data_IF_946859668468
#
_entry.id   IF_946859668468
#
_cell.length_a   1.000
_cell.length_b   1.000
_cell.length_c   1.000
_cell.angle_alpha   90.00
_cell.angle_beta   90.00
_cell.angle_gamma   90.00
#
_symmetry.space_group_name_H-M   'P 1'
#
loop_
_entity.id
_entity.type
_entity.pdbx_description
1 polymer ?
#
# COMPACT_ATOMS: atom_id res chain seq x y z
N UNK A 1 -20.09 -11.91 14.83
CA UNK A 1 -19.90 -10.26 13.66
C UNK A 1 -18.77 -10.17 13.48
N UNK A 2 -18.88 -9.50 11.75
CA UNK A 2 -18.47 -8.81 11.43
C UNK A 2 -18.10 -7.63 11.66
N UNK A 3 -16.99 -6.81 11.71
CA UNK A 3 -16.68 -5.33 11.98
C UNK A 3 -17.46 -4.71 10.77
N UNK A 4 -18.28 -3.74 11.49
CA UNK A 4 -18.83 -3.01 10.64
C UNK A 4 -18.11 -2.45 9.56
N UNK A 5 -18.68 -2.29 8.09
CA UNK A 5 -17.67 -1.86 6.68
C UNK A 5 -17.32 -0.84 7.20
N UNK A 6 -16.05 -0.57 6.72
CA UNK A 6 -15.39 1.06 6.53
C UNK A 6 -15.14 0.99 5.35
N UNK A 7 -14.66 2.12 4.61
CA UNK A 7 -14.19 3.07 3.36
C UNK A 7 -12.62 3.71 4.01
N UNK A 8 -12.10 3.01 3.37
CA UNK A 8 -10.75 4.22 3.53
C UNK A 8 -10.54 5.00 2.38
N UNK A 9 -11.08 6.39 1.95
CA UNK A 9 -11.18 6.88 1.01
C UNK A 9 -9.48 7.90 0.82
N UNK A 10 -9.40 7.84 -0.53
CA UNK A 10 -8.15 8.58 -0.95
C UNK A 10 -8.59 9.95 -1.46
N UNK A 11 -8.45 10.81 -1.57
CA UNK A 11 -8.47 12.76 -2.15
C UNK A 11 -6.89 13.15 -2.48
N UNK A 12 -6.51 13.98 -3.48
CA UNK A 12 -5.74 14.20 -3.91
C UNK A 12 -4.40 14.64 -2.50
N UNK A 13 -4.46 15.20 -1.06
CA UNK A 13 -3.81 14.82 0.09
C UNK A 13 -4.39 14.44 1.08
N UNK A 14 -5.57 13.87 0.88
CA UNK A 14 -5.99 13.36 2.43
C UNK A 14 -6.47 11.83 2.47
N UNK A 15 -6.32 10.91 3.57
CA UNK A 15 -6.99 9.62 3.80
C UNK A 15 -8.21 10.13 4.57
N UNK A 16 -9.40 9.30 4.28
CA UNK A 16 -10.69 9.79 5.62
C UNK A 16 -11.08 8.10 5.79
N UNK A 17 -11.40 8.14 6.83
CA UNK A 17 -12.28 6.50 7.30
C UNK A 17 -13.59 6.96 7.08
N UNK A 18 -14.46 6.62 6.78
CA UNK A 18 -15.72 6.32 6.52
C UNK A 18 -16.42 5.34 6.74
N UNK A 19 -17.57 5.88 7.94
CA UNK A 19 -18.18 4.43 8.70
C UNK A 19 -19.93 4.32 7.04
N UNK A 20 -19.50 2.99 6.86
CA UNK A 20 -20.54 2.77 5.57
C UNK A 20 -21.82 2.62 6.35
N UNK A 21 -22.48 2.47 7.29
CA UNK A 21 -23.59 2.50 7.94
C UNK A 21 -24.05 3.76 8.85
N UNK A 22 -23.22 4.55 8.94
CA UNK A 22 -23.82 5.82 9.41
C UNK A 22 -23.86 7.24 8.41
N UNK A 23 -22.44 7.02 7.43
CA UNK A 23 -22.15 8.07 6.61
C UNK A 23 -20.91 8.93 7.01
N UNK A 24 -20.76 9.00 8.58
CA UNK A 24 -19.77 9.65 9.06
C UNK A 24 -18.35 9.43 8.65
N UNK A 25 -17.60 10.80 8.17
CA UNK A 25 -16.28 10.91 7.96
C UNK A 25 -15.04 11.40 8.56
N UNK A 26 -13.86 10.76 9.26
CA UNK A 26 -12.70 11.23 9.62
C UNK A 26 -11.58 11.10 8.71
N UNK A 27 -10.82 12.61 8.42
CA UNK A 27 -9.85 12.57 8.12
C UNK A 27 -8.64 11.78 9.26
N UNK A 28 -7.77 11.21 8.57
CA UNK A 28 -6.98 10.37 9.77
C UNK A 28 -5.78 10.58 9.51
N UNK A 29 -5.33 10.90 7.86
CA UNK A 29 -4.08 11.30 7.05
C UNK A 29 -4.13 12.60 6.05
N UNK A 30 -3.19 13.48 6.46
CA UNK A 30 -3.14 14.76 6.21
C UNK A 30 -1.23 14.74 5.13
N UNK A 31 -1.46 15.12 4.17
CA UNK A 31 -0.11 14.91 3.22
C UNK A 31 0.32 15.90 2.79
N UNK A 32 1.74 16.31 2.23
CA UNK A 32 1.68 17.88 1.55
C UNK A 32 1.85 17.40 -0.05
N UNK A 33 2.11 16.23 -0.57
CA UNK A 33 2.49 15.58 -1.63
C UNK A 33 1.49 15.07 -2.11
N UNK A 34 0.85 14.02 -3.41
CA UNK A 34 -0.35 13.80 -3.30
C UNK A 34 -0.18 12.35 -3.25
N UNK A 35 -1.30 12.03 -2.87
CA UNK A 35 -1.18 10.64 -1.95
C UNK A 35 -1.20 9.43 -3.00
N UNK A 36 -1.01 8.13 -3.18
CA UNK A 36 -1.03 7.47 -4.21
C UNK A 36 -0.69 6.43 -3.75
N UNK A 37 -1.53 5.09 -4.75
CA UNK A 37 -1.25 3.39 -3.94
C UNK A 37 -1.43 2.92 -2.43
N UNK A 38 -2.30 3.55 -1.95
CA UNK A 38 -3.38 2.79 -0.74
C UNK A 38 -3.18 0.85 -0.48
N UNK A 39 -2.48 0.57 0.58
CA UNK A 39 -2.91 -0.73 0.64
C UNK A 39 -3.06 -0.39 1.95
N UNK A 40 -3.94 -1.82 2.91
CA UNK A 40 -4.35 -2.46 3.85
C UNK A 40 -3.85 -3.53 4.25
N UNK A 41 -3.38 -3.24 5.52
CA UNK A 41 -3.06 -4.78 6.29
C UNK A 41 -4.05 -4.81 7.11
N UNK A 42 -4.92 -5.78 7.30
CA UNK A 42 -6.08 -5.98 8.41
C UNK A 42 -5.84 -6.24 9.34
N UNK A 43 -4.32 -7.41 9.15
CA UNK A 43 -4.07 -8.18 10.61
C UNK A 43 -3.32 -7.11 11.29
N UNK A 44 -2.41 -6.57 11.00
CA UNK A 44 -1.46 -5.49 11.72
C UNK A 44 -2.62 -4.23 12.11
N UNK A 45 -3.54 -4.00 11.03
CA UNK A 45 -5.06 -2.78 11.64
C UNK A 45 -3.36 -1.38 10.89
N UNK A 46 -2.51 -1.75 10.07
CA UNK A 46 -1.75 -0.79 9.55
C UNK A 46 -2.26 -0.39 7.93
N UNK A 47 -2.17 1.12 7.47
CA UNK A 47 -2.42 1.52 6.02
C UNK A 47 -0.43 1.82 5.66
N UNK A 48 -0.66 1.35 4.24
CA UNK A 48 0.37 1.72 3.68
C UNK A 48 0.55 2.73 2.64
N UNK A 49 0.87 4.10 1.93
CA UNK A 49 0.45 4.78 1.54
C UNK A 49 1.97 5.57 0.78
N UNK A 50 2.03 6.15 -0.78
CA UNK A 50 3.15 6.59 -1.48
C UNK A 50 2.36 8.37 -1.07
N UNK A 51 3.45 9.20 -0.76
CA UNK A 51 3.51 10.14 -0.97
C UNK A 51 4.56 11.06 -1.16
N UNK A 52 4.60 11.45 -2.35
CA UNK A 52 6.01 12.22 -3.26
C UNK A 52 6.47 11.20 -3.27
N UNK A 53 8.31 11.04 -2.74
CA UNK A 53 9.20 9.97 -3.11
C UNK A 53 8.83 8.63 -1.70
N UNK A 54 8.01 8.66 -1.08
CA UNK A 54 8.15 8.40 0.21
C UNK A 54 7.19 7.44 0.08
N UNK A 55 7.17 6.16 0.99
CA UNK A 55 5.99 5.16 1.21
C UNK A 55 6.05 5.13 3.06
N UNK A 56 4.93 5.59 3.37
CA UNK A 56 4.48 5.72 5.13
C UNK A 56 3.79 4.58 5.01
N UNK A 57 4.08 3.88 6.41
CA UNK A 57 2.98 3.17 7.55
C UNK A 57 2.50 3.72 8.21
N UNK A 58 1.17 3.16 8.54
CA UNK A 58 0.21 4.56 9.55
C UNK A 58 -0.55 3.23 10.09
N UNK A 59 -1.49 3.74 11.34
CA UNK A 59 -2.35 2.67 11.71
C UNK A 59 -3.49 3.45 11.19
N UNK A 60 -4.56 2.82 10.84
CA UNK A 60 -5.94 3.13 10.38
C UNK A 60 -6.59 4.07 10.84
N UNK A 61 -6.14 4.70 12.02
CA UNK A 61 -6.24 6.19 12.49
C UNK A 61 -6.01 7.46 11.98
N UNK A 62 -4.48 7.32 11.12
CA UNK A 62 -3.61 8.04 11.27
C UNK A 62 -2.27 8.03 11.99
N UNK A 63 -2.35 7.74 13.35
CA UNK A 63 -1.61 7.45 14.81
C UNK A 63 0.03 6.61 14.20
N UNK A 64 1.17 6.51 14.92
CA UNK A 64 1.92 5.85 14.48
C UNK A 64 2.64 6.15 13.13
N UNK A 65 2.13 6.95 12.69
CA UNK A 65 3.13 7.59 10.91
C UNK A 65 4.61 7.47 11.08
N UNK A 66 4.88 6.79 10.16
CA UNK A 66 6.44 6.53 9.96
C UNK A 66 6.79 6.32 8.42
N UNK A 67 7.75 6.67 8.07
CA UNK A 67 8.41 6.52 6.15
C UNK A 67 8.93 5.09 6.63
N UNK A 68 8.88 4.22 5.66
CA UNK A 68 9.57 2.96 5.37
C UNK A 68 10.21 2.88 3.98
N UNK A 69 9.87 3.53 3.07
CA UNK A 69 10.94 3.72 2.05
C UNK A 69 11.37 5.27 1.54
N UNK A 70 12.41 5.44 1.08
CA UNK A 70 12.46 6.57 0.35
C UNK A 70 12.99 6.11 -1.00
N UNK A 71 12.88 5.29 -1.77
CA UNK A 71 13.70 4.83 -2.69
C UNK A 71 12.61 5.01 -3.59
N UNK A 72 11.96 6.21 -4.31
CA UNK A 72 11.13 6.43 -5.29
C UNK A 72 10.40 5.35 -5.29
N UNK A 73 9.71 4.34 -5.04
CA UNK A 73 9.37 2.82 -5.52
C UNK A 73 7.96 3.60 -6.09
N UNK A 74 7.42 2.69 -7.15
CA UNK A 74 6.58 3.34 -8.18
C UNK A 74 4.73 2.64 -7.90
N UNK A 75 4.80 1.55 -7.12
CA UNK A 75 3.58 0.85 -6.67
C UNK A 75 4.20 -0.33 -5.61
N UNK A 76 3.25 -0.57 -4.73
CA UNK A 76 3.60 -1.97 -4.43
C UNK A 76 2.37 -2.76 -3.79
N UNK A 77 1.82 -3.94 -3.75
CA UNK A 77 0.96 -4.67 -2.96
C UNK A 77 1.82 -5.34 -1.54
N UNK A 78 0.37 -6.15 -0.95
CA UNK A 78 0.83 -6.33 0.05
C UNK A 78 0.40 -7.96 -0.08
N UNK A 79 0.90 -8.99 0.63
CA UNK A 79 0.54 -10.13 1.04
C UNK A 79 0.60 -10.24 2.74
N UNK A 80 -0.70 -9.55 3.43
CA UNK A 80 -0.83 -9.90 4.45
C UNK A 80 -1.04 -11.15 5.33
N UNK A 81 -1.24 -12.14 4.73
CA UNK A 81 -1.10 -13.57 5.26
C UNK A 81 0.49 -13.98 5.22
N UNK A 82 0.85 -13.71 4.28
CA UNK A 82 2.67 -14.51 4.21
C UNK A 82 3.50 -13.41 4.61
N UNK A 83 2.79 -12.01 5.10
CA UNK A 83 3.79 -10.97 5.41
C UNK A 83 4.88 -10.46 4.33
N UNK A 84 4.65 -10.26 3.35
CA UNK A 84 5.42 -9.65 1.97
C UNK A 84 5.04 -8.70 1.35
N UNK A 85 6.22 -7.80 1.41
CA UNK A 85 5.68 -6.64 0.49
C UNK A 85 6.08 -6.90 -1.22
N UNK A 86 5.53 -6.81 -2.06
CA UNK A 86 5.94 -6.35 -3.34
C UNK A 86 5.62 -5.43 -4.42
N UNK A 87 6.50 -5.10 -5.16
CA UNK A 87 6.88 -3.72 -5.74
C UNK A 87 7.61 -3.77 -6.78
N UNK A 88 7.49 -2.49 -7.62
CA UNK A 88 8.50 -2.01 -8.86
C UNK A 88 9.33 -0.90 -8.77
N UNK A 89 9.88 -0.45 -8.86
CA UNK A 89 11.12 0.56 -8.80
C UNK A 89 10.65 1.49 -9.90
N UNK A 90 10.56 2.68 -9.44
CA UNK A 90 10.39 3.54 -10.56
C UNK A 90 11.58 3.89 -11.89
N UNK A 91 12.45 3.20 -11.56
CA UNK A 91 13.68 3.58 -12.46
C UNK A 91 13.99 2.15 -13.16
N UNK A 92 13.33 0.72 -12.48
CA UNK A 92 13.23 -0.48 -13.28
C UNK A 92 11.63 -1.03 -13.62
N UNK A 93 11.20 -0.80 -14.29
CA UNK A 93 9.94 -1.37 -14.85
C UNK A 93 9.89 -2.62 -15.15
N UNK A 94 10.88 -3.23 -15.70
CA UNK A 94 10.94 -4.67 -16.08
C UNK A 94 11.41 -5.62 -15.15
N UNK A 95 11.23 -5.66 -13.57
CA UNK A 95 11.17 -6.34 -12.45
C UNK A 95 10.50 -5.48 -11.28
N UNK A 96 9.86 -6.90 -10.97
CA UNK A 96 9.43 -6.97 -9.70
C UNK A 96 10.43 -7.19 -8.46
N UNK A 97 10.06 -6.87 -7.56
CA UNK A 97 10.63 -7.14 -6.39
C UNK A 97 9.67 -8.00 -4.95
N UNK A 98 10.16 -8.32 -4.31
CA UNK A 98 9.77 -9.65 -3.41
C UNK A 98 10.78 -9.27 -1.71
N UNK A 99 10.10 -8.70 -0.66
CA UNK A 99 10.68 -8.38 0.53
C UNK A 99 9.66 -8.58 1.64
N UNK A 100 10.26 -7.92 2.55
CA UNK A 100 9.71 -8.05 3.69
C UNK A 100 8.67 -6.16 3.70
N UNK A 101 7.76 -6.45 4.72
CA UNK A 101 6.39 -5.77 4.64
C UNK A 101 7.30 -4.11 5.08
N UNK A 102 8.18 -3.81 5.63
CA UNK A 102 8.66 -2.26 5.58
C UNK A 102 9.60 -2.05 4.43
N UNK A 103 9.70 -2.96 3.07
CA UNK A 103 10.27 -2.81 2.06
C UNK A 103 11.54 -3.39 1.73
N UNK A 104 12.36 -3.69 3.00
CA UNK A 104 13.53 -3.91 3.41
C UNK A 104 13.95 -5.56 2.63
N UNK A 105 15.14 -5.86 2.23
CA UNK A 105 15.63 -6.75 1.88
C UNK A 105 15.02 -7.59 0.31
N UNK A 106 14.62 -6.83 -0.42
CA UNK A 106 13.90 -7.32 -1.66
C UNK A 106 15.09 -7.52 -2.88
N UNK A 107 14.12 -9.36 -3.04
CA UNK A 107 14.89 -9.86 -4.22
C UNK A 107 14.22 -9.65 -5.43
N UNK A 108 14.73 -9.31 -6.20
CA UNK A 108 14.42 -8.10 -7.61
C UNK A 108 13.88 -9.60 -8.96
N UNK A 109 12.79 -10.02 -9.41
CA UNK A 109 12.68 -10.94 -10.79
C UNK A 109 12.39 -10.49 -11.91
N UNK A 110 12.93 -10.20 -13.00
CA UNK A 110 13.03 -9.87 -14.35
C UNK A 110 11.63 -10.53 -14.40
N UNK A 111 10.97 -9.50 -15.07
CA UNK A 111 9.33 -9.89 -15.72
C UNK A 111 9.46 -9.60 -17.17
N UNK A 112 9.12 -10.34 -18.49
CA UNK A 112 9.37 -10.13 -19.92
C UNK A 112 8.28 -8.88 -20.07
N UNK A 113 7.35 -8.64 -19.68
CA UNK A 113 5.92 -7.70 -19.25
C UNK A 113 6.42 -6.52 -18.68
N UNK A 114 6.65 -5.24 -19.72
CA UNK A 114 6.70 -3.98 -19.16
C UNK A 114 5.38 -3.17 -19.06
N UNK A 115 5.56 -1.97 -18.12
CA UNK A 115 4.71 -1.19 -18.00
C UNK A 115 3.53 -1.42 -17.10
N UNK A 116 3.67 -2.40 -16.18
CA UNK A 116 2.63 -2.62 -14.82
C UNK A 116 2.23 -1.47 -13.94
N UNK A 117 1.08 -0.93 -14.05
CA UNK A 117 0.54 0.34 -13.64
C UNK A 117 0.41 -0.34 -12.38
N UNK A 118 -0.32 -1.13 -11.94
CA UNK A 118 -0.50 -1.71 -10.39
C UNK A 118 -0.24 -3.23 -10.21
N UNK A 119 -0.72 -3.30 -8.89
CA UNK A 119 -0.21 -4.82 -8.51
C UNK A 119 -1.24 -5.03 -7.71
N UNK A 120 -1.87 -6.40 -7.63
CA UNK A 120 -2.86 -7.04 -6.68
C UNK A 120 -2.57 -8.19 -6.46
N UNK A 121 -2.72 -8.78 -5.10
CA UNK A 121 -2.40 -9.67 -3.93
C UNK A 121 -3.85 -10.44 -3.79
N UNK A 122 -3.93 -12.05 -4.32
CA UNK A 122 -4.76 -13.20 -3.71
C UNK A 122 -3.56 -13.89 -2.60
N UNK A 123 -3.84 -13.58 -1.44
CA UNK A 123 -2.75 -13.48 -0.38
C UNK A 123 -3.48 -15.38 -0.15
N UNK A 124 -4.48 -15.69 -0.23
CA UNK A 124 -4.85 -17.03 -0.14
C UNK A 124 -3.92 -17.81 -1.11
N UNK A 125 -4.40 -17.86 -2.46
CA UNK A 125 -3.55 -18.41 -3.36
C UNK A 125 -2.17 -18.19 -3.90
N UNK A 126 -1.90 -17.20 -3.31
CA UNK A 126 -0.22 -16.62 -3.04
C UNK A 126 0.19 -15.76 -4.45
N UNK A 127 -0.88 -15.61 -5.18
CA UNK A 127 -0.72 -15.14 -6.49
C UNK A 127 -0.69 -13.18 -6.50
N UNK A 128 0.26 -13.01 -7.37
CA UNK A 128 0.54 -11.60 -7.44
C UNK A 128 0.58 -11.54 -8.98
N UNK A 129 -0.49 -10.18 -8.97
CA UNK A 129 -1.18 -9.68 -10.72
C UNK A 129 -0.76 -8.32 -10.63
N UNK A 130 -0.10 -8.23 -12.15
CA UNK A 130 0.53 -7.25 -12.31
C UNK A 130 -0.84 -6.97 -13.50
N UNK A 131 -1.37 -5.52 -13.65
CA UNK A 131 -2.50 -4.80 -14.68
C UNK A 131 -1.74 -3.84 -15.21
#
# INVERSE_FOLDING_TARGET
>A
PFPEPYLLAVSETRIAVVDLSSSYSTIVVHERHGIKNLIIDPVEKNMYFKSGTKVYRANFDGSDKEVIDEDAIQIFALDWIGRRMFWVDSEETKSIAMGNVDLSNGTYFHVSESNIGSLAVDANAGLVIGI
#
